data_IF_174925843609
#
_entry.id   IF_174925843609
#
_cell.length_a   1.000
_cell.length_b   1.000
_cell.length_c   1.000
_cell.angle_alpha   90.00
_cell.angle_beta   90.00
_cell.angle_gamma   90.00
#
_symmetry.space_group_name_H-M   'P 1'
#
loop_
_entity.id
_entity.type
_entity.pdbx_description
1 polymer ?
#
# COMPACT_ATOMS: atom_id res chain seq x y z
N UNK A 1 -10.47 -21.66 -12.82
CA UNK A 1 -9.58 -19.67 -12.43
C UNK A 1 -10.20 -20.09 -11.31
N UNK A 2 -9.28 -19.14 -10.44
CA UNK A 2 -9.16 -18.71 -9.23
C UNK A 2 -9.34 -17.47 -8.77
N UNK A 3 -10.64 -16.54 -9.20
CA UNK A 3 -11.21 -15.72 -9.02
C UNK A 3 -10.66 -15.23 -7.97
N UNK A 4 -9.20 -14.36 -7.38
CA UNK A 4 -9.26 -13.62 -6.20
C UNK A 4 -10.08 -13.15 -5.46
N UNK A 5 -9.97 -14.03 -4.36
CA UNK A 5 -11.37 -13.28 -3.71
C UNK A 5 -11.41 -12.17 -2.57
N UNK A 6 -12.64 -11.48 -2.83
CA UNK A 6 -12.44 -9.69 -2.18
C UNK A 6 -11.49 -9.71 -1.05
N UNK A 7 -11.57 -11.19 0.04
CA UNK A 7 -11.03 -10.82 1.02
C UNK A 7 -9.79 -11.38 0.71
N UNK A 8 -9.06 -12.05 -0.26
CA UNK A 8 -7.72 -12.02 -0.53
C UNK A 8 -7.14 -10.25 -0.94
N UNK A 9 -7.89 -9.48 -1.98
CA UNK A 9 -7.60 -7.96 -2.21
C UNK A 9 -7.33 -7.24 -0.91
N UNK A 10 -8.72 -7.64 -0.09
CA UNK A 10 -8.73 -6.58 1.13
C UNK A 10 -7.62 -7.06 2.55
N UNK A 11 -7.04 -8.00 1.86
CA UNK A 11 -6.17 -8.59 3.10
C UNK A 11 -4.84 -7.88 2.47
N UNK A 12 -4.37 -7.79 1.32
CA UNK A 12 -3.51 -7.57 0.43
C UNK A 12 -3.42 -6.14 0.60
N UNK A 13 -4.26 -5.21 0.57
CA UNK A 13 -4.66 -3.84 1.01
C UNK A 13 -3.78 -3.26 2.74
N UNK A 14 -4.48 -4.41 3.21
CA UNK A 14 -4.26 -4.15 5.17
C UNK A 14 -2.93 -4.28 5.12
N UNK A 15 -1.94 -5.07 4.45
CA UNK A 15 -0.88 -5.51 4.47
C UNK A 15 0.26 -4.06 4.00
N UNK A 16 -0.60 -3.66 2.94
CA UNK A 16 0.16 -2.22 2.72
C UNK A 16 -0.04 -1.06 3.23
N UNK A 17 -1.09 -0.93 4.32
CA UNK A 17 -2.26 -0.21 5.11
C UNK A 17 -0.95 -0.17 6.38
N UNK A 18 -0.69 -1.45 6.76
CA UNK A 18 0.17 -1.83 7.98
C UNK A 18 1.71 -1.60 7.70
N UNK A 19 2.41 -1.82 6.31
CA UNK A 19 3.77 -1.48 6.22
C UNK A 19 3.96 -0.07 6.18
N UNK A 20 3.00 0.66 5.53
CA UNK A 20 3.24 1.84 5.84
C UNK A 20 3.32 2.58 7.15
N UNK A 21 2.02 2.40 7.65
CA UNK A 21 2.22 2.96 9.25
C UNK A 21 3.53 2.32 10.35
N UNK A 22 4.70 1.42 10.03
CA UNK A 22 5.60 0.70 10.31
C UNK A 22 6.69 1.44 9.49
N UNK A 23 6.87 1.79 8.20
CA UNK A 23 7.17 3.13 8.10
C UNK A 23 6.98 4.55 8.33
N UNK A 24 6.09 4.94 9.35
CA UNK A 24 5.65 6.16 9.31
C UNK A 24 5.15 7.07 8.48
N UNK A 25 4.12 6.29 7.82
CA UNK A 25 3.06 6.94 7.00
C UNK A 25 1.69 7.01 7.94
N UNK A 26 0.92 7.75 7.82
CA UNK A 26 -0.38 7.30 7.91
C UNK A 26 -1.41 6.97 6.96
N UNK A 27 -1.26 5.90 6.83
CA UNK A 27 -3.04 5.54 5.40
C UNK A 27 -4.18 5.73 6.00
N UNK A 28 -4.58 5.66 7.36
CA UNK A 28 -5.24 5.81 7.82
C UNK A 28 -6.09 4.05 8.36
N UNK A 29 -6.92 3.89 8.80
CA UNK A 29 -7.11 2.63 9.45
C UNK A 29 -6.70 1.04 8.34
N UNK A 30 -6.03 0.26 8.90
CA UNK A 30 -5.22 -0.86 8.04
C UNK A 30 -6.94 -1.83 8.07
N UNK A 31 -7.92 -1.25 7.66
CA UNK A 31 -8.95 -2.12 6.95
C UNK A 31 -9.60 -2.36 5.50
N UNK A 32 -8.53 -2.54 4.89
CA UNK A 32 -7.83 -3.05 3.73
C UNK A 32 -8.87 -2.09 2.41
N UNK A 33 -8.87 -0.93 2.94
CA UNK A 33 -9.72 -0.28 1.77
C UNK A 33 -9.03 0.86 0.90
N UNK A 34 -8.51 0.96 -0.01
CA UNK A 34 -7.70 1.84 -0.77
C UNK A 34 -8.49 3.21 -0.91
N UNK A 35 -8.31 3.80 0.50
CA UNK A 35 -8.79 4.96 0.71
C UNK A 35 -7.83 6.10 -0.23
N UNK A 36 -8.57 8.00 0.17
CA UNK A 36 -7.65 8.76 -0.48
C UNK A 36 -6.44 8.93 0.56
N UNK A 37 -6.82 9.09 1.96
CA UNK A 37 -5.74 8.82 2.70
C UNK A 37 -4.73 7.58 2.27
N UNK A 38 -5.09 6.76 2.68
CA UNK A 38 -3.86 5.47 1.87
C UNK A 38 -2.92 5.81 0.65
N UNK A 39 -3.59 6.60 -0.37
CA UNK A 39 -3.26 6.92 -1.52
C UNK A 39 -2.24 8.28 -1.58
N UNK A 40 -2.69 9.14 -0.49
CA UNK A 40 -1.56 10.12 0.28
C UNK A 40 -0.56 9.86 0.54
N UNK A 41 0.02 8.49 1.79
CA UNK A 41 0.52 7.84 2.25
C UNK A 41 1.66 7.37 1.48
N UNK A 42 1.18 6.62 0.51
CA UNK A 42 1.51 6.15 -0.87
C UNK A 42 2.18 7.02 -1.58
N UNK A 43 1.73 8.51 -1.64
CA UNK A 43 2.33 9.34 -2.56
C UNK A 43 3.78 9.96 -1.28
N UNK A 44 3.29 10.07 -0.66
CA UNK A 44 4.47 10.14 0.42
C UNK A 44 5.61 9.46 0.78
N UNK A 45 5.28 8.28 0.88
CA UNK A 45 6.56 7.14 0.77
C UNK A 45 7.38 7.00 -0.19
N UNK A 46 6.31 7.15 -1.47
CA UNK A 46 7.27 7.32 -3.31
C UNK A 46 8.07 8.42 -3.34
N UNK A 47 7.60 9.74 -3.01
CA UNK A 47 8.32 11.21 -2.83
C UNK A 47 9.91 10.66 -2.09
N UNK A 48 9.58 10.13 -1.01
CA UNK A 48 10.51 10.04 -0.21
C UNK A 48 11.66 9.07 -0.26
N UNK A 49 11.31 8.17 -1.04
CA UNK A 49 11.99 6.50 -1.91
C UNK A 49 12.61 7.02 -3.06
N UNK A 50 12.16 7.81 -3.18
CA UNK A 50 12.58 8.49 -5.14
C UNK A 50 12.29 7.42 -5.98
N UNK A 51 10.57 7.14 -5.57
CA UNK A 51 9.84 6.40 -6.66
C UNK A 51 9.40 7.15 -7.62
N UNK A 52 8.29 6.51 -8.81
CA UNK A 52 7.31 7.37 -9.63
C UNK A 52 5.96 7.80 -8.40
N UNK A 53 6.01 9.13 -8.67
CA UNK A 53 4.66 9.23 -7.35
C UNK A 53 3.56 8.95 -8.03
N UNK A 54 3.17 7.67 -7.63
CA UNK A 54 1.66 7.57 -8.57
C UNK A 54 0.22 7.12 -7.79
N UNK A 55 0.95 7.20 -6.41
CA UNK A 55 -0.20 7.19 -4.87
C UNK A 55 -0.82 5.83 -5.70
N UNK A 56 -0.49 4.49 -6.10
CA UNK A 56 -0.64 3.30 -6.37
C UNK A 56 0.29 2.62 -5.23
N UNK A 57 -0.67 1.01 -5.47
CA UNK A 57 -0.02 -0.13 -4.80
C UNK A 57 1.09 -0.82 -6.33
N UNK A 58 2.07 -0.13 -6.79
CA UNK A 58 3.20 -0.59 -7.96
C UNK A 58 4.16 -1.51 -7.27
N UNK A 59 4.59 -2.42 -8.21
CA UNK A 59 5.38 -3.41 -8.44
C UNK A 59 6.57 -2.65 -7.67
N UNK A 60 7.37 -1.32 -7.29
CA UNK A 60 8.49 -0.68 -7.11
C UNK A 60 8.02 -0.55 -5.75
N UNK A 61 6.65 0.05 -5.08
CA UNK A 61 6.41 0.74 -4.20
C UNK A 61 6.25 -0.66 -3.40
N UNK A 62 5.47 -1.43 -4.15
CA UNK A 62 5.36 -3.09 -2.94
C UNK A 62 6.62 -3.75 -2.53
N UNK A 63 7.62 -3.92 -3.63
CA UNK A 63 8.94 -3.88 -3.04
C UNK A 63 10.01 -3.36 -2.21
N UNK A 64 9.76 -2.11 -2.21
CA UNK A 64 10.29 -1.07 -1.33
C UNK A 64 9.44 -0.92 -0.05
N UNK A 65 8.29 -1.44 0.13
CA UNK A 65 7.65 -1.43 1.48
C UNK A 65 7.46 -3.16 2.19
N UNK A 66 7.88 -4.02 1.04
CA UNK A 66 8.63 -5.29 1.55
C UNK A 66 7.11 -5.88 1.76
N UNK A 67 6.05 -5.78 1.12
CA UNK A 67 4.71 -6.41 1.11
C UNK A 67 5.07 -7.83 -0.22
N UNK A 68 5.88 -7.41 -1.21
CA UNK A 68 6.05 -7.80 -2.23
C UNK A 68 7.66 -8.44 -2.33
N UNK A 69 7.79 -9.83 -2.07
CA UNK A 69 9.15 -10.02 -2.35
C UNK A 69 9.91 -10.23 -3.74
#
# INVERSE_FOLDING_TARGET
>A
MERLSQDDISRFVQRVQIALMIKGYDPGPADGVLSPKTREALRAFQTAGGLTVSGNMDMATLHALGVLK
#
